data_IF_091073987301
#
_entry.id   IF_091073987301
#
_cell.length_a   1.000
_cell.length_b   1.000
_cell.length_c   1.000
_cell.angle_alpha   90.00
_cell.angle_beta   90.00
_cell.angle_gamma   90.00
#
_symmetry.space_group_name_H-M   'P 1'
#
loop_
_entity.id
_entity.type
_entity.pdbx_description
1 polymer ?
#
# COMPACT_ATOMS: atom_id res chain seq x y z
N UNK A 1 -7.24 -14.70 16.05
CA UNK A 1 -6.54 -14.14 14.97
C UNK A 1 -6.01 -12.50 15.64
N UNK A 2 -4.71 -12.52 14.85
CA UNK A 2 -3.90 -11.27 14.92
C UNK A 2 -4.97 -10.07 13.81
N UNK A 3 -4.31 -8.98 14.36
CA UNK A 3 -4.52 -8.31 13.19
C UNK A 3 -2.96 -7.48 12.80
N UNK A 4 -3.09 -8.06 11.39
CA UNK A 4 -1.94 -7.49 10.67
C UNK A 4 -2.42 -6.13 9.48
N UNK A 5 -0.80 -5.66 9.61
CA UNK A 5 -0.86 -4.63 8.45
C UNK A 5 -0.08 -5.22 7.94
N UNK A 6 -0.24 -5.21 5.85
CA UNK A 6 0.70 -5.34 4.62
C UNK A 6 0.70 -4.15 4.94
N UNK A 7 2.55 -3.98 4.39
CA UNK A 7 2.45 -2.58 3.67
C UNK A 7 3.47 -3.46 2.10
N UNK A 8 2.84 -2.86 1.17
CA UNK A 8 3.38 -3.01 -0.23
C UNK A 8 4.19 -2.25 -0.78
N UNK A 9 5.29 -2.64 -0.96
CA UNK A 9 6.59 -2.24 -1.50
C UNK A 9 7.01 -2.19 -2.79
N UNK A 10 6.30 -3.56 -3.34
CA UNK A 10 6.59 -3.33 -4.93
C UNK A 10 5.78 -2.36 -5.75
N UNK A 11 6.71 -1.38 -7.01
CA UNK A 11 6.02 -1.02 -7.58
C UNK A 11 4.88 -1.17 -8.67
N UNK A 12 4.84 -2.91 -8.53
CA UNK A 12 4.14 -3.58 -9.42
C UNK A 12 2.82 -3.68 -8.46
N UNK A 13 3.14 -4.30 -7.18
CA UNK A 13 1.62 -3.72 -6.18
C UNK A 13 1.17 -5.12 -6.24
N UNK A 14 1.91 -6.50 -6.47
CA UNK A 14 1.65 -7.68 -6.43
C UNK A 14 0.41 -8.16 -5.37
N UNK A 15 1.36 -7.80 -3.88
CA UNK A 15 0.10 -7.63 -2.75
C UNK A 15 -1.38 -7.21 -2.62
N UNK A 16 -1.42 -5.95 -3.73
CA UNK A 16 -2.36 -5.27 -3.42
C UNK A 16 -3.18 -5.79 -4.26
N UNK A 17 -3.16 -5.87 -5.71
CA UNK A 17 -3.78 -6.89 -6.49
C UNK A 17 -4.64 -7.94 -5.99
N UNK A 18 -3.43 -9.04 -5.57
CA UNK A 18 -4.05 -10.21 -4.71
C UNK A 18 -5.02 -10.30 -3.54
N UNK A 19 -5.02 -8.77 -2.74
CA UNK A 19 -5.66 -8.50 -1.89
C UNK A 19 -6.88 -8.03 -2.48
N UNK A 20 -7.32 -7.94 -3.90
CA UNK A 20 -8.68 -7.41 -4.52
C UNK A 20 -8.66 -5.72 -4.20
N UNK A 21 -7.41 -5.01 -3.57
CA UNK A 21 -7.25 -3.64 -4.30
C UNK A 21 -6.68 -3.56 -5.89
N UNK A 22 -8.11 -2.87 -6.59
CA UNK A 22 -7.49 -2.30 -8.14
C UNK A 22 -6.76 -0.89 -8.27
N UNK A 23 -5.92 -1.35 -9.14
CA UNK A 23 -4.82 -0.33 -9.57
C UNK A 23 -5.51 1.54 -9.38
N UNK A 24 -6.67 1.14 -10.21
CA UNK A 24 -7.72 2.68 -10.06
C UNK A 24 -8.01 3.01 -8.87
N UNK A 25 -8.75 2.48 -8.20
CA UNK A 25 -9.11 2.55 -6.47
C UNK A 25 -7.84 3.05 -5.39
N UNK A 26 -6.88 2.60 -5.73
CA UNK A 26 -5.52 2.88 -4.86
C UNK A 26 -5.08 4.53 -4.72
N UNK A 27 -6.26 5.22 -4.05
CA UNK A 27 -5.74 6.53 -3.84
C UNK A 27 -5.15 7.17 -2.76
N UNK A 28 -4.47 5.88 -2.13
CA UNK A 28 -3.39 6.26 -1.26
C UNK A 28 -2.16 4.88 -1.71
N UNK A 29 -1.11 5.18 -0.97
CA UNK A 29 -0.11 4.03 -1.52
C UNK A 29 1.61 4.17 -0.26
N UNK A 30 2.23 3.02 -0.24
CA UNK A 30 3.22 3.71 0.49
C UNK A 30 4.18 4.60 0.06
N UNK A 31 3.77 4.28 -1.11
CA UNK A 31 5.19 5.74 -1.58
C UNK A 31 4.32 7.64 -0.60
N UNK A 32 3.22 7.63 -0.89
CA UNK A 32 2.90 8.48 0.09
C UNK A 32 3.19 8.47 1.77
N UNK A 33 3.37 7.19 1.99
CA UNK A 33 3.81 7.13 3.75
C UNK A 33 5.65 7.90 3.35
N UNK A 34 6.14 7.16 2.50
CA UNK A 34 7.22 7.11 2.51
C UNK A 34 8.21 8.60 2.44
N UNK A 35 7.39 9.47 1.48
CA UNK A 35 7.98 10.36 1.21
C UNK A 35 7.58 11.43 2.58
N UNK A 36 6.59 10.78 3.47
CA UNK A 36 5.85 12.06 4.36
C UNK A 36 4.74 12.55 3.91
N UNK A 37 4.22 12.37 2.90
CA UNK A 37 2.88 13.46 2.70
C UNK A 37 1.80 12.66 3.21
N UNK A 38 1.74 11.84 3.49
CA UNK A 38 0.52 10.62 4.65
C UNK A 38 1.15 9.97 5.99
N UNK A 39 0.30 9.88 6.95
CA UNK A 39 0.63 9.46 8.44
C UNK A 39 0.25 7.66 7.45
N UNK A 40 0.83 6.36 8.31
CA UNK A 40 0.74 5.17 8.11
C UNK A 40 -0.63 5.07 7.85
N UNK A 41 -1.26 5.18 8.99
CA UNK A 41 -2.91 4.93 9.60
C UNK A 41 -3.80 5.31 8.17
N UNK A 42 -3.20 6.30 8.13
CA UNK A 42 -4.52 7.10 6.83
C UNK A 42 -4.34 6.33 5.86
N UNK A 43 -2.74 5.68 5.53
CA UNK A 43 -2.90 5.06 4.55
C UNK A 43 -3.40 3.54 4.30
N UNK A 44 -3.48 2.97 5.69
CA UNK A 44 -3.88 1.68 5.72
C UNK A 44 -4.96 1.73 5.31
N UNK A 45 -5.58 0.87 4.39
CA UNK A 45 -7.18 0.44 3.71
C UNK A 45 -7.56 -0.65 4.27
N UNK A 46 -8.79 -0.94 4.61
CA UNK A 46 -9.14 -2.88 4.86
C UNK A 46 -8.90 -3.40 3.66
N UNK A 47 -9.17 -4.95 4.36
CA UNK A 47 -8.98 -5.71 2.81
C UNK A 47 -10.45 -6.37 3.01
N UNK A 48 -10.71 -7.50 1.95
CA UNK A 48 -12.58 -8.04 2.46
C UNK A 48 -11.71 -9.23 3.55
N UNK A 49 -10.70 -9.97 3.88
CA UNK A 49 -10.21 -10.60 5.00
C UNK A 49 -10.40 -9.83 6.22
N UNK A 50 -10.87 -10.27 7.17
CA UNK A 50 -11.28 -9.60 8.49
C UNK A 50 -9.76 -9.64 8.97
N UNK A 51 -9.93 -8.53 10.04
CA UNK A 51 -8.23 -8.50 10.41
C UNK A 51 -7.10 -8.01 9.90
N UNK A 52 -7.58 -7.98 8.20
CA UNK A 52 -6.52 -7.52 7.72
C UNK A 52 -6.37 -6.57 6.88
N UNK A 53 -5.40 -5.25 7.25
CA UNK A 53 -5.61 -4.34 6.19
C UNK A 53 -4.17 -4.33 5.47
N UNK A 54 -3.80 -3.40 4.32
CA UNK A 54 -3.25 -2.80 3.40
C UNK A 54 -3.04 -1.37 3.65
N UNK A 55 -1.69 -1.07 3.02
CA UNK A 55 -0.83 0.09 2.73
C UNK A 55 -0.42 -0.48 1.23
N UNK A 56 -1.58 0.13 0.51
CA UNK A 56 -1.29 -0.34 -1.13
C UNK A 56 0.18 -0.16 -1.43
N UNK A 57 0.18 -0.23 -3.27
CA UNK A 57 1.84 0.43 -3.85
C UNK A 57 0.92 1.16 -5.18
N UNK A 58 1.79 2.23 -5.54
CA UNK A 58 1.65 2.39 -6.84
C UNK A 58 2.91 2.59 -7.78
N UNK A 59 2.98 2.76 -8.76
CA UNK A 59 3.97 2.91 -9.55
C UNK A 59 5.08 4.40 -9.37
N UNK A 60 4.46 4.78 -8.55
CA UNK A 60 5.65 6.37 -8.10
C UNK A 60 6.58 5.46 -7.03
N UNK A 61 6.32 4.51 -6.76
CA UNK A 61 7.56 4.18 -5.99
C UNK A 61 8.61 3.66 -6.74
N UNK A 62 8.65 3.72 -7.94
CA UNK A 62 9.57 3.72 -9.01
C UNK A 62 11.00 4.67 -8.91
N UNK A 63 10.54 6.08 -8.65
CA UNK A 63 10.62 7.55 -7.91
C UNK A 63 12.02 7.14 -6.84
N UNK A 64 11.27 6.59 -5.88
CA UNK A 64 12.01 6.48 -4.55
C UNK A 64 13.16 5.16 -5.15
N UNK A 65 12.58 3.76 -5.60
CA UNK A 65 13.88 2.99 -5.80
C UNK A 65 15.24 3.50 -6.83
N UNK A 66 14.80 4.20 -7.49
CA UNK A 66 15.87 5.09 -8.14
C UNK A 66 16.73 6.45 -6.98
N UNK A 67 16.32 6.53 -6.14
CA UNK A 67 16.79 7.53 -4.99
C UNK A 67 17.75 7.33 -4.50
N UNK A 68 17.55 5.68 -3.80
CA UNK A 68 18.25 5.09 -2.71
C UNK A 68 19.56 4.12 -3.23
#
# INVERSE_FOLDING_TARGET
GEKVLIVDLDPQGNASTGLGIDRKDRTVSSYDVLTGELELEAAAIPTAVPGLSIVPSTLDLLGIEMEI
#
